data_IF_173576759756
#
_entry.id   IF_173576759756
#
_cell.length_a   1.000
_cell.length_b   1.000
_cell.length_c   1.000
_cell.angle_alpha   90.00
_cell.angle_beta   90.00
_cell.angle_gamma   90.00
#
_symmetry.space_group_name_H-M   'P 1'
#
loop_
_entity.id
_entity.type
_entity.pdbx_description
1 polymer ?
#
# COMPACT_ATOMS: atom_id res chain seq x y z
N UNK A 1 -22.44 17.91 -1.31
CA UNK A 1 -20.98 17.38 -2.15
C UNK A 1 -20.61 18.72 -2.05
N UNK A 2 -19.08 17.96 -2.61
CA UNK A 2 -17.75 19.49 -2.17
C UNK A 2 -17.69 20.24 -3.93
N UNK A 3 -17.55 21.30 -4.01
CA UNK A 3 -17.42 21.66 -5.02
C UNK A 3 -16.41 22.30 -5.25
N UNK A 4 -15.92 22.59 -6.57
CA UNK A 4 -15.11 23.59 -7.07
C UNK A 4 -15.09 24.87 -7.91
N UNK A 5 -14.85 25.61 -7.73
CA UNK A 5 -15.15 26.88 -8.62
C UNK A 5 -13.65 27.44 -8.76
N UNK A 6 -13.57 27.87 -10.57
CA UNK A 6 -12.45 27.92 -10.76
C UNK A 6 -12.71 28.73 -11.70
N UNK A 7 -11.89 30.29 -11.92
CA UNK A 7 -11.88 31.43 -12.37
C UNK A 7 -10.57 31.20 -12.95
N UNK A 8 -10.52 30.94 -14.52
CA UNK A 8 -9.51 31.01 -15.18
C UNK A 8 -8.73 32.48 -15.81
N UNK A 9 -8.21 33.00 -16.85
CA UNK A 9 -8.00 33.90 -17.53
C UNK A 9 -6.33 34.83 -17.07
N UNK A 10 -5.68 34.01 -16.44
CA UNK A 10 -4.23 34.70 -15.67
C UNK A 10 -3.20 33.44 -16.03
N UNK A 11 -2.32 33.87 -16.85
CA UNK A 11 -1.35 32.62 -16.83
C UNK A 11 -0.80 32.95 -15.82
N UNK A 12 -0.43 31.38 -15.69
CA UNK A 12 0.51 30.69 -14.72
C UNK A 12 2.11 31.03 -14.50
N UNK A 13 2.57 31.28 -13.74
CA UNK A 13 4.34 31.44 -13.89
C UNK A 13 4.60 31.23 -12.54
N UNK A 14 5.91 30.41 -11.87
CA UNK A 14 6.21 29.79 -11.14
C UNK A 14 6.79 28.43 -10.84
N UNK A 15 7.20 28.11 -9.89
CA UNK A 15 7.96 26.90 -9.52
C UNK A 15 7.11 26.31 -8.39
N UNK A 16 6.67 24.55 -9.13
CA UNK A 16 5.93 23.65 -8.10
C UNK A 16 6.84 22.51 -7.41
N UNK A 17 6.85 22.49 -6.28
CA UNK A 17 7.54 21.09 -5.71
C UNK A 17 6.53 19.86 -6.11
N UNK A 18 6.83 19.24 -6.98
CA UNK A 18 6.11 18.11 -6.86
C UNK A 18 6.28 16.94 -5.74
N UNK A 19 4.69 16.35 -5.54
CA UNK A 19 5.06 15.83 -4.25
C UNK A 19 5.19 14.11 -4.95
N UNK A 20 5.10 13.10 -3.53
CA UNK A 20 5.84 12.01 -4.51
C UNK A 20 4.72 10.95 -4.94
N UNK A 21 5.08 10.23 -5.90
CA UNK A 21 3.73 9.48 -6.55
C UNK A 21 2.79 8.47 -5.76
N UNK A 22 1.40 8.83 -5.48
CA UNK A 22 0.78 7.83 -4.75
C UNK A 22 0.98 6.13 -4.99
N UNK A 23 1.02 5.82 -6.65
CA UNK A 23 1.40 4.79 -6.42
C UNK A 23 2.34 3.64 -6.23
N UNK A 24 3.39 4.39 -6.71
CA UNK A 24 4.90 4.44 -5.99
C UNK A 24 5.05 4.17 -3.95
N UNK A 25 4.64 5.18 -3.73
CA UNK A 25 4.49 5.55 -2.22
C UNK A 25 3.57 3.71 -1.72
N UNK A 26 2.46 3.38 -2.13
CA UNK A 26 1.99 2.50 -1.59
C UNK A 26 2.76 1.19 -1.37
N UNK A 27 3.49 0.79 -2.55
CA UNK A 27 4.32 -0.09 -3.30
C UNK A 27 5.36 -0.17 -2.50
N UNK A 28 6.34 0.59 -2.73
CA UNK A 28 7.33 1.05 -2.04
C UNK A 28 7.32 0.68 -0.28
N UNK A 29 6.49 1.36 0.66
CA UNK A 29 6.02 1.24 1.76
C UNK A 29 5.50 -0.25 1.96
N UNK A 30 4.90 -1.17 1.13
CA UNK A 30 4.35 -2.48 1.32
C UNK A 30 5.89 -3.44 1.31
N UNK A 31 6.65 -2.86 0.63
CA UNK A 31 7.75 -3.53 0.40
C UNK A 31 8.87 -4.17 1.49
N UNK A 32 8.72 -2.86 2.08
CA UNK A 32 9.38 -2.67 3.54
C UNK A 32 9.59 -4.04 4.21
N UNK A 33 7.89 -4.27 4.07
CA UNK A 33 7.78 -5.63 5.21
C UNK A 33 8.94 -6.82 4.67
N UNK A 34 9.48 -7.29 3.25
CA UNK A 34 10.73 -7.92 2.75
C UNK A 34 11.60 -7.98 3.45
N UNK A 35 12.04 -6.73 4.73
CA UNK A 35 13.93 -6.51 5.25
C UNK A 35 13.29 -6.41 6.73
N UNK A 36 14.13 -6.94 7.66
CA UNK A 36 14.37 -6.67 9.22
C UNK A 36 14.70 -5.38 9.41
N UNK A 37 15.57 -4.80 8.40
CA UNK A 37 15.94 -3.83 8.53
C UNK A 37 15.21 -2.30 8.52
N UNK A 38 15.22 -1.41 8.95
CA UNK A 38 14.86 0.21 9.08
C UNK A 38 14.63 0.71 7.75
N UNK A 39 13.45 0.50 7.05
CA UNK A 39 13.38 1.71 5.37
C UNK A 39 12.79 2.73 6.27
N UNK A 40 13.54 4.02 5.42
CA UNK A 40 12.71 5.42 5.53
C UNK A 40 12.68 5.74 3.85
N UNK A 41 11.38 6.09 3.94
CA UNK A 41 10.82 6.72 2.77
C UNK A 41 10.60 8.13 2.76
N UNK A 42 11.15 9.12 1.38
CA UNK A 42 10.99 11.13 1.66
C UNK A 42 10.35 11.04 1.09
N UNK A 43 9.53 12.08 0.89
CA UNK A 43 8.49 12.80 -0.28
C UNK A 43 7.30 11.56 -0.17
N UNK A 44 6.86 11.23 0.52
CA UNK A 44 5.95 10.41 0.69
C UNK A 44 4.51 11.20 1.04
N UNK A 45 3.37 10.90 -0.01
CA UNK A 45 2.27 11.98 0.05
C UNK A 45 0.90 11.16 0.93
N UNK A 46 0.50 12.57 2.03
CA UNK A 46 -0.60 12.07 2.90
C UNK A 46 -1.77 12.23 2.28
N UNK A 47 -2.35 10.94 1.97
CA UNK A 47 -3.43 10.75 1.18
C UNK A 47 -4.48 9.33 1.82
N UNK A 48 -5.19 8.91 1.56
CA UNK A 48 -5.86 7.53 1.75
C UNK A 48 -5.38 6.20 1.59
N UNK A 49 -5.00 6.50 0.20
CA UNK A 49 -4.09 5.12 0.23
C UNK A 49 -2.96 5.07 0.47
N UNK A 50 -2.17 5.95 0.80
CA UNK A 50 -0.91 5.77 2.07
C UNK A 50 -1.56 5.28 3.77
N UNK A 51 -2.71 5.52 3.89
CA UNK A 51 -3.09 5.38 5.26
C UNK A 51 -3.83 3.86 5.63
N UNK A 52 -4.61 3.68 4.41
CA UNK A 52 -4.84 1.96 3.88
C UNK A 52 -3.34 1.17 4.24
N UNK A 53 -2.67 1.46 3.68
CA UNK A 53 -1.19 0.70 3.23
C UNK A 53 -0.34 0.89 4.53
N UNK A 54 -0.49 1.37 5.94
CA UNK A 54 -0.24 2.20 6.73
C UNK A 54 -1.16 0.57 7.77
N UNK A 55 -2.33 1.22 7.25
CA UNK A 55 -3.25 -0.22 8.01
C UNK A 55 -2.49 -1.43 7.62
N UNK A 56 -2.28 -1.53 6.77
CA UNK A 56 -1.60 -3.09 6.16
C UNK A 56 -0.54 -3.25 7.16
N UNK A 57 0.44 -2.38 6.88
CA UNK A 57 1.73 -2.94 7.59
C UNK A 57 1.57 -2.82 9.43
N UNK A 58 0.88 -1.81 9.79
CA UNK A 58 1.02 -2.53 11.43
C UNK A 58 -0.34 -3.32 11.56
N UNK A 59 -0.87 -4.28 10.72
CA UNK A 59 -1.91 -4.95 11.13
C UNK A 59 -0.62 -6.68 10.54
N UNK A 60 0.18 -6.68 10.18
CA UNK A 60 1.23 -7.14 10.07
C UNK A 60 2.08 -7.77 11.13
N UNK A 61 1.81 -6.69 11.85
CA UNK A 61 3.04 -6.95 13.15
C UNK A 61 4.06 -6.03 13.17
N UNK A 62 4.26 -5.44 11.57
CA UNK A 62 5.47 -4.21 11.29
C UNK A 62 5.21 -2.59 11.90
N UNK A 63 6.11 -1.92 12.37
CA UNK A 63 6.13 -0.52 13.21
C UNK A 63 6.25 0.12 11.83
N UNK A 64 5.81 1.33 11.78
CA UNK A 64 5.46 2.92 11.16
C UNK A 64 5.65 3.48 11.80
N UNK A 65 6.45 4.70 11.73
CA UNK A 65 5.84 6.14 12.55
C UNK A 65 6.63 7.03 11.12
N UNK A 66 5.90 7.68 11.14
CA UNK A 66 6.07 9.18 10.28
C UNK A 66 6.85 10.19 11.54
N UNK A 67 8.32 10.79 10.53
CA UNK A 67 9.08 11.07 11.10
C UNK A 67 8.75 13.19 11.01
N UNK A 68 8.74 13.48 9.99
CA UNK A 68 8.09 14.28 9.57
C UNK A 68 6.91 14.11 8.85
N UNK A 69 6.37 15.26 7.67
CA UNK A 69 5.03 15.39 7.11
C UNK A 69 4.66 14.51 6.11
N UNK A 70 6.14 14.22 5.16
CA UNK A 70 6.28 13.49 4.44
C UNK A 70 7.71 12.78 4.46
N UNK A 71 7.68 12.31 5.47
CA UNK A 71 8.85 11.09 6.13
C UNK A 71 8.65 10.00 6.84
N UNK A 72 8.48 8.98 6.18
CA UNK A 72 7.62 7.82 6.78
C UNK A 72 9.34 6.38 7.55
N UNK A 73 9.44 6.22 8.38
CA UNK A 73 10.21 5.26 8.79
C UNK A 73 9.30 3.86 8.91
N UNK A 74 9.97 2.69 8.97
CA UNK A 74 8.76 1.55 8.61
C UNK A 74 10.67 0.24 8.85
N UNK A 75 9.53 -0.64 9.98
CA UNK A 75 10.31 -1.55 10.29
C UNK A 75 9.54 -2.98 10.67
N UNK A 76 9.98 -4.12 10.05
CA UNK A 76 9.23 -5.10 9.95
C UNK A 76 10.40 -6.31 10.45
N UNK A 77 10.67 -6.35 11.38
CA UNK A 77 11.61 -7.57 12.63
C UNK A 77 10.77 -8.65 12.56
N UNK A 78 9.40 -8.47 13.01
CA UNK A 78 8.73 -9.90 13.24
C UNK A 78 7.24 -9.47 12.39
N UNK A 79 7.09 -10.73 11.16
CA UNK A 79 5.92 -10.17 11.29
C UNK A 79 4.95 -11.90 11.80
N UNK A 80 4.02 -10.61 12.68
CA UNK A 80 3.39 -11.64 13.48
C UNK A 80 1.94 -12.36 13.20
N UNK A 81 1.29 -11.68 12.01
CA UNK A 81 0.14 -11.84 11.63
C UNK A 81 0.24 -12.63 9.90
N UNK A 82 -0.21 -13.80 9.49
CA UNK A 82 -0.50 -13.82 8.20
C UNK A 82 -1.85 -13.40 7.88
N UNK A 83 -2.51 -12.74 8.35
CA UNK A 83 -4.32 -12.11 8.03
C UNK A 83 -4.19 -10.92 7.92
N UNK A 84 -4.82 -10.03 6.46
CA UNK A 84 -4.93 -8.99 6.42
C UNK A 84 -6.36 -8.50 6.26
N UNK A 85 -7.23 -9.09 7.32
CA UNK A 85 -8.86 -9.04 7.42
C UNK A 85 -9.47 -7.89 7.70
N UNK A 86 -8.92 -7.33 8.72
CA UNK A 86 -9.20 -5.77 9.76
C UNK A 86 -8.82 -4.38 8.82
N UNK A 87 -9.19 -4.53 7.54
CA UNK A 87 -8.97 -3.13 7.38
C UNK A 87 -10.25 -1.98 7.44
N UNK A 88 -10.09 -1.16 7.67
CA UNK A 88 -10.93 0.13 7.78
C UNK A 88 -12.24 0.20 6.70
N UNK A 89 -11.34 0.00 5.26
CA UNK A 89 -12.06 0.25 4.12
C UNK A 89 -12.08 -0.76 2.81
N UNK A 90 -12.79 -1.12 2.61
CA UNK A 90 -12.18 -2.65 0.85
C UNK A 90 -11.79 -1.09 0.06
N UNK A 91 -10.17 -2.13 -0.22
CA UNK A 91 -9.64 -1.87 -1.17
C UNK A 91 -8.82 -2.54 -2.38
N UNK A 92 -7.85 -2.31 -3.03
CA UNK A 92 -7.50 -3.48 -3.60
C UNK A 92 -5.72 -3.32 -3.47
N UNK A 93 -4.96 -2.81 -2.41
CA UNK A 93 -3.66 -2.89 -1.91
C UNK A 93 -3.69 -4.51 -1.18
N UNK A 94 -4.68 -4.35 -0.39
CA UNK A 94 -4.43 -6.33 0.49
C UNK A 94 -3.81 -6.84 -0.27
N UNK A 95 -4.40 -7.25 -2.05
CA UNK A 95 -3.66 -8.44 -2.98
C UNK A 95 -2.28 -8.41 -2.94
N UNK A 96 -1.45 -7.00 -2.87
CA UNK A 96 -0.42 -6.57 -2.21
C UNK A 96 0.59 -7.65 -0.80
N UNK A 97 -0.34 -7.89 -0.10
CA UNK A 97 0.16 -8.17 0.45
C UNK A 97 0.54 -9.85 0.47
N UNK A 98 -0.09 -10.41 -0.42
CA UNK A 98 -0.08 -12.51 -0.80
C UNK A 98 1.80 -12.26 -0.98
N UNK A 99 2.61 -11.40 -1.86
CA UNK A 99 3.92 -11.61 -1.89
C UNK A 99 5.02 -11.95 -0.91
N UNK A 100 4.21 -10.76 -0.24
CA UNK A 100 5.34 -10.57 1.26
C UNK A 100 4.90 -11.17 1.87
N UNK A 101 3.38 -11.86 2.92
CA UNK A 101 3.43 -12.29 3.62
C UNK A 101 3.79 -13.99 3.35
N UNK A 102 3.72 -14.21 1.90
CA UNK A 102 4.05 -15.45 1.24
C UNK A 102 5.59 -15.83 2.24
N UNK A 103 6.53 -14.52 1.44
CA UNK A 103 7.79 -14.86 1.71
C UNK A 103 8.31 -15.22 3.45
N UNK A 104 7.77 -13.99 3.59
CA UNK A 104 7.74 -13.54 5.41
C UNK A 104 7.48 -15.15 6.27
N UNK A 105 6.23 -15.65 5.85
CA UNK A 105 5.36 -16.63 7.13
C UNK A 105 5.44 -17.97 6.41
N UNK A 106 4.83 -17.81 5.14
CA UNK A 106 4.37 -18.59 4.20
C UNK A 106 3.21 -19.08 4.17
N UNK A 107 2.37 -18.48 4.85
CA UNK A 107 0.99 -18.83 4.62
C UNK A 107 0.51 -17.52 3.96
N UNK A 108 -0.86 -16.79 3.72
CA UNK A 108 -0.95 -15.50 3.59
C UNK A 108 -2.99 -15.25 3.58
N UNK A 109 -3.56 -15.36 4.44
CA UNK A 109 -5.17 -14.99 3.92
C UNK A 109 -4.99 -13.15 3.81
N UNK A 110 -5.62 -12.89 2.70
CA UNK A 110 -6.21 -11.33 1.98
C UNK A 110 -7.69 -11.14 2.01
N UNK A 111 -8.50 -10.33 2.03
CA UNK A 111 -9.71 -10.42 1.79
C UNK A 111 -9.83 -10.02 0.35
N UNK A 112 -11.44 -10.58 -0.04
CA UNK A 112 -11.45 -10.39 -1.49
C UNK A 112 -11.27 -9.43 -1.96
N UNK A 113 -10.92 -8.64 -3.11
CA UNK A 113 -10.44 -7.35 -3.80
C UNK A 113 -11.75 -6.58 -3.71
N UNK A 114 -11.82 -5.39 -3.07
CA UNK A 114 -12.44 -4.09 -3.26
C UNK A 114 -11.80 -3.23 -4.45
N UNK A 115 -13.03 -1.62 -4.09
CA UNK A 115 -12.38 -0.59 -5.03
C UNK A 115 -13.69 0.26 -5.33
N UNK A 116 -12.72 0.66 -6.12
CA UNK A 116 -13.93 1.99 -7.65
C UNK A 116 -13.93 0.71 -8.61
N UNK A 117 -15.65 1.04 -8.60
CA UNK A 117 -17.11 0.19 -9.51
C UNK A 117 -16.42 0.38 -10.96
N UNK A 118 -15.06 0.69 -11.65
CA UNK A 118 -15.27 1.30 -12.95
C UNK A 118 -14.90 -0.32 -13.70
N UNK A 119 -15.44 -1.10 -13.00
CA UNK A 119 -15.12 -2.36 -14.05
C UNK A 119 -14.42 -3.28 -13.07
N UNK A 120 -14.06 -5.01 -13.94
CA UNK A 120 -13.62 -6.10 -13.41
C UNK A 120 -12.05 -5.38 -13.27
N UNK A 121 -11.94 -6.41 -12.13
CA UNK A 121 -10.57 -5.66 -11.44
C UNK A 121 -9.70 -7.18 -11.46
N UNK A 122 -9.59 -7.75 -12.12
CA UNK A 122 -9.01 -9.36 -12.33
C UNK A 122 -7.80 -9.37 -11.49
N UNK A 123 -7.37 -10.55 -10.35
CA UNK A 123 -6.24 -10.49 -9.68
C UNK A 123 -5.44 -12.18 -10.04
N UNK A 124 -6.30 -12.88 -11.39
CA UNK A 124 -6.18 -13.60 -11.75
C UNK A 124 -4.30 -13.70 -12.14
N UNK A 125 -3.41 -12.79 -12.72
CA UNK A 125 -2.01 -13.00 -12.84
C UNK A 125 -1.50 -13.29 -11.71
N UNK A 126 -2.06 -12.46 -10.51
CA UNK A 126 -0.97 -12.23 -9.10
C UNK A 126 -0.83 -14.19 -8.79
N UNK A 127 -2.15 -14.25 -8.53
CA UNK A 127 -2.37 -15.69 -8.01
C UNK A 127 -1.74 -16.92 -9.05
N UNK A 128 -2.41 -16.78 -10.77
CA UNK A 128 -1.26 -17.95 -11.64
C UNK A 128 -0.19 -17.70 -11.29
N UNK A 129 0.90 -16.63 -10.99
CA UNK A 129 2.03 -16.18 -10.72
C UNK A 129 2.57 -16.89 -9.63
N UNK A 130 1.85 -17.09 -8.46
CA UNK A 130 1.90 -17.66 -7.12
C UNK A 130 2.14 -18.91 -7.37
N UNK A 131 1.15 -19.68 -8.19
CA UNK A 131 0.56 -20.83 -8.31
C UNK A 131 1.62 -21.46 -9.07
N UNK A 132 2.33 -21.16 -10.39
CA UNK A 132 3.69 -21.40 -10.70
C UNK A 132 4.86 -21.14 -9.79
N UNK A 133 5.04 -20.77 -9.20
CA UNK A 133 6.13 -20.80 -8.25
C UNK A 133 5.85 -21.55 -7.21
N UNK A 134 5.06 -21.82 -7.30
CA UNK A 134 4.74 -23.73 -5.70
C UNK A 134 3.80 -23.17 -4.83
N UNK A 135 2.87 -21.84 -4.79
CA UNK A 135 2.26 -21.64 -3.70
C UNK A 135 0.91 -22.50 -4.10
N UNK A 136 0.20 -22.76 -2.47
CA UNK A 136 -1.23 -23.52 -3.08
C UNK A 136 -2.18 -22.32 -2.77
N UNK A 137 -3.26 -22.18 -3.89
CA UNK A 137 -4.44 -21.25 -3.48
C UNK A 137 -5.53 -22.11 -2.97
N UNK A 138 -6.42 -21.48 -2.08
CA UNK A 138 -7.77 -22.20 -2.05
C UNK A 138 -8.82 -20.94 -2.19
#
# INVERSE_FOLDING_TARGET
MDSFRITGGKPLEGEVLLSGAKNAASKMMLASVLTEEEVVLSNVPRQRETEITQEIITTVGSQLTWKEEHVVSMQAKEVTAAEVKKLSRKNRLSILALPLLLHRVGEVFVPQVGGDQIGPRPVNFHLQTLEKMGATIE
#
